data_IF_145128958228
#
_entry.id   IF_145128958228
#
_cell.length_a   1.000
_cell.length_b   1.000
_cell.length_c   1.000
_cell.angle_alpha   90.00
_cell.angle_beta   90.00
_cell.angle_gamma   90.00
#
_symmetry.space_group_name_H-M   'P 1'
#
loop_
_entity.id
_entity.type
_entity.pdbx_description
1 polymer ?
#
# COMPACT_ATOMS: atom_id res chain seq x y z
N UNK A 1 12.75 27.40 -24.57
CA UNK A 1 12.97 27.32 -23.14
C UNK A 1 11.84 26.65 -22.58
N UNK A 2 12.10 25.36 -21.97
CA UNK A 2 11.53 24.38 -21.10
C UNK A 2 11.84 24.80 -20.19
N UNK A 3 10.84 25.29 -19.14
CA UNK A 3 10.88 25.81 -17.74
C UNK A 3 11.02 24.90 -16.76
N UNK A 4 12.11 25.17 -16.06
CA UNK A 4 12.38 24.51 -14.84
C UNK A 4 11.41 24.25 -14.23
N UNK A 5 10.20 23.50 -13.73
CA UNK A 5 8.97 23.37 -13.68
C UNK A 5 9.58 22.32 -12.39
N UNK A 6 9.52 22.43 -11.02
CA UNK A 6 10.04 22.14 -10.12
C UNK A 6 8.90 21.02 -9.89
N UNK A 7 9.79 19.84 -9.21
CA UNK A 7 8.90 18.54 -8.93
C UNK A 7 8.11 18.82 -8.03
N UNK A 8 7.65 20.01 -7.76
CA UNK A 8 6.55 20.29 -6.70
C UNK A 8 4.82 19.69 -6.99
N UNK A 9 4.76 19.53 -8.33
CA UNK A 9 3.37 19.23 -8.78
C UNK A 9 3.69 17.38 -9.24
N UNK A 10 4.32 17.23 -8.86
CA UNK A 10 4.36 15.30 -8.28
C UNK A 10 4.21 15.56 -6.96
N UNK A 11 4.75 15.77 -6.34
CA UNK A 11 4.66 15.95 -4.72
C UNK A 11 3.21 15.75 -4.57
N UNK A 12 2.73 17.40 -4.56
CA UNK A 12 1.15 17.33 -4.38
C UNK A 12 -0.02 16.21 -4.96
N UNK A 13 0.38 16.05 -6.30
CA UNK A 13 -0.08 14.70 -6.88
C UNK A 13 -0.12 13.38 -6.60
N UNK A 14 0.88 12.71 -5.56
CA UNK A 14 1.35 11.75 -5.77
C UNK A 14 0.85 11.52 -4.23
N UNK A 15 0.81 12.56 -3.36
CA UNK A 15 -0.07 12.78 -1.54
C UNK A 15 -1.14 12.98 -2.11
N UNK A 16 -1.72 13.67 -2.86
CA UNK A 16 -3.54 13.58 -2.81
C UNK A 16 -3.67 12.36 -3.37
N UNK A 17 -2.57 11.24 -4.19
CA UNK A 17 -3.35 10.08 -4.55
C UNK A 17 -3.06 9.03 -3.19
N UNK A 18 -2.26 9.15 -2.44
CA UNK A 18 -2.38 8.51 -1.35
C UNK A 18 -2.80 8.27 -0.20
N UNK A 19 -3.47 9.60 0.27
CA UNK A 19 -4.46 9.77 1.26
C UNK A 19 -5.21 8.82 1.91
N UNK A 20 -6.04 8.54 0.56
CA UNK A 20 -7.61 7.69 0.39
C UNK A 20 -6.75 6.44 0.07
N UNK A 21 -6.19 6.21 -0.46
CA UNK A 21 -5.21 4.37 -0.59
C UNK A 21 -5.04 4.27 0.93
N UNK A 22 -4.37 4.86 1.65
CA UNK A 22 -3.76 5.08 2.87
C UNK A 22 -5.16 4.85 3.98
N UNK A 23 -6.20 5.35 3.99
CA UNK A 23 -7.58 5.45 4.25
C UNK A 23 -8.73 3.96 4.56
N UNK A 24 -8.40 3.69 3.07
CA UNK A 24 -9.05 2.29 2.87
C UNK A 24 -7.75 1.09 3.11
N UNK A 25 -6.69 1.42 2.82
CA UNK A 25 -5.58 -0.10 2.98
C UNK A 25 -5.34 -0.25 4.58
N UNK A 26 -5.38 0.80 5.54
CA UNK A 26 -4.81 0.54 6.92
C UNK A 26 -5.55 1.14 8.11
N UNK A 27 -6.47 2.53 7.92
CA UNK A 27 -7.16 3.31 8.83
C UNK A 27 -8.46 2.39 8.76
N UNK A 28 -9.01 2.19 7.66
CA UNK A 28 -10.52 1.21 7.59
C UNK A 28 -10.12 -0.33 8.71
N UNK A 29 -9.17 -0.83 8.78
CA UNK A 29 -9.06 -1.34 9.51
C UNK A 29 -8.84 -1.29 10.85
N UNK A 30 -8.73 -0.56 11.18
CA UNK A 30 -8.33 0.33 12.50
C UNK A 30 -10.09 0.75 13.42
N UNK A 31 -10.27 0.97 12.44
CA UNK A 31 -12.18 1.23 12.42
C UNK A 31 -12.55 0.23 12.83
N UNK A 32 -12.76 -0.92 12.06
CA UNK A 32 -13.38 -1.92 12.01
C UNK A 32 -13.09 -2.43 13.45
N UNK A 33 -11.98 -3.09 13.73
CA UNK A 33 -11.45 -3.18 14.90
C UNK A 33 -12.13 -2.79 16.44
N UNK A 34 -12.09 -0.95 16.22
CA UNK A 34 -12.51 -0.26 17.36
C UNK A 34 -14.13 -0.39 17.40
N UNK A 35 -14.84 -0.91 16.22
CA UNK A 35 -16.40 -1.32 16.07
C UNK A 35 -16.45 -2.51 16.55
N UNK A 36 -15.51 -2.97 17.32
CA UNK A 36 -15.86 -4.34 18.02
C UNK A 36 -16.59 -5.51 16.88
N UNK A 37 -16.42 -5.49 15.52
CA UNK A 37 -16.20 -5.93 14.63
C UNK A 37 -14.99 -7.51 15.00
N UNK A 38 -15.61 -8.34 14.92
CA UNK A 38 -14.31 -9.98 14.59
C UNK A 38 -13.65 -9.63 13.76
N UNK A 39 -12.46 -10.48 14.12
CA UNK A 39 -11.13 -9.99 13.43
C UNK A 39 -11.21 -10.36 11.80
N UNK A 40 -11.57 -11.94 11.87
CA UNK A 40 -11.94 -12.29 10.72
C UNK A 40 -12.81 -11.29 9.70
N UNK A 41 -14.12 -10.95 10.44
CA UNK A 41 -14.89 -9.89 9.44
C UNK A 41 -14.19 -8.56 9.20
N UNK A 42 -13.23 -8.33 10.05
CA UNK A 42 -12.76 -7.29 10.00
C UNK A 42 -11.40 -6.97 9.15
N UNK A 43 -11.29 -7.79 8.87
CA UNK A 43 -9.77 -8.51 8.26
C UNK A 43 -10.71 -8.12 6.40
N UNK A 44 -11.29 -9.52 6.57
CA UNK A 44 -11.94 -9.56 4.92
C UNK A 44 -12.48 -8.36 4.47
N UNK A 45 -13.51 -6.96 5.30
CA UNK A 45 -14.16 -6.02 4.85
C UNK A 45 -13.19 -5.09 4.47
N UNK A 46 -12.14 -5.54 5.52
CA UNK A 46 -10.96 -4.16 5.09
C UNK A 46 -10.15 -4.78 3.64
N UNK A 47 -9.95 -6.04 3.16
CA UNK A 47 -9.55 -6.76 2.11
C UNK A 47 -10.21 -6.36 0.56
N UNK A 48 -11.74 -6.42 1.04
CA UNK A 48 -12.88 -6.24 0.04
C UNK A 48 -12.64 -4.50 -0.44
N UNK A 49 -11.96 -3.92 0.29
CA UNK A 49 -12.09 -2.59 -0.03
C UNK A 49 -10.74 -2.24 -1.15
N UNK A 50 -10.25 -3.56 -1.59
CA UNK A 50 -9.05 -3.39 -2.56
C UNK A 50 -9.78 -3.86 -4.05
N UNK A 51 -10.65 -4.07 -3.51
CA UNK A 51 -11.58 -4.31 -5.25
C UNK A 51 -11.63 -3.42 -6.50
N UNK A 52 -11.80 -2.40 -5.40
CA UNK A 52 -11.59 -1.20 -7.18
C UNK A 52 -10.52 -1.08 -7.79
N UNK A 53 -9.15 -1.65 -7.33
CA UNK A 53 -8.03 -1.63 -7.73
C UNK A 53 -7.33 -2.58 -8.40
N UNK A 54 -7.89 -4.18 -7.84
CA UNK A 54 -8.09 -5.10 -8.94
C UNK A 54 -8.94 -4.99 -10.28
N UNK A 55 -10.17 -3.93 -10.38
CA UNK A 55 -11.00 -3.84 -11.33
C UNK A 55 -10.43 -2.76 -12.02
N UNK A 56 -9.75 -2.00 -11.80
CA UNK A 56 -8.69 -1.19 -12.92
C UNK A 56 -8.65 -1.25 -14.39
N UNK A 57 -8.59 -2.16 -14.63
CA UNK A 57 -8.00 -2.37 -16.22
C UNK A 57 -9.97 -2.73 -16.78
N UNK A 58 -10.82 -2.82 -15.85
CA UNK A 58 -12.81 -2.83 -16.45
C UNK A 58 -12.70 -1.32 -16.66
N UNK A 59 -11.94 -0.25 -15.35
CA UNK A 59 -13.01 1.10 -15.31
C UNK A 59 -12.27 1.77 -16.42
N UNK A 60 -10.86 1.51 -16.79
CA UNK A 60 -10.15 1.81 -18.16
C UNK A 60 -10.51 1.82 -19.53
N UNK A 61 -11.62 0.88 -19.50
CA UNK A 61 -12.38 0.54 -20.57
C UNK A 61 -13.96 1.49 -20.89
N UNK A 62 -14.13 1.36 -19.58
CA UNK A 62 -15.56 2.30 -19.48
C UNK A 62 -14.92 3.70 -19.81
N UNK A 63 -14.18 4.42 -19.71
CA UNK A 63 -13.67 5.68 -19.54
C UNK A 63 -12.65 6.12 -20.91
N UNK A 64 -12.54 5.88 -22.41
CA UNK A 64 -11.56 5.44 -22.75
C UNK A 64 -11.26 7.24 -23.35
N UNK A 65 -12.15 8.04 -22.72
CA UNK A 65 -11.99 9.89 -22.92
C UNK A 65 -11.16 10.65 -22.03
N UNK A 66 -11.00 10.16 -20.62
CA UNK A 66 -10.85 10.36 -19.51
C UNK A 66 -9.00 10.59 -18.89
N UNK A 67 -8.45 10.08 -19.82
CA UNK A 67 -7.04 9.76 -19.73
C UNK A 67 -5.90 10.79 -20.07
N UNK A 68 -6.18 11.06 -18.86
CA UNK A 68 -4.84 12.17 -18.16
C UNK A 68 -5.11 13.67 -18.48
N UNK A 69 -6.18 14.05 -18.43
CA UNK A 69 -6.74 15.56 -18.58
C UNK A 69 -6.98 16.04 -17.54
N UNK A 70 -6.62 17.11 -16.84
CA UNK A 70 -6.41 17.59 -15.50
C UNK A 70 -7.37 17.41 -14.83
N UNK A 71 -8.63 18.16 -15.83
CA UNK A 71 -10.47 18.24 -15.66
C UNK A 71 -10.47 16.98 -14.35
N UNK A 72 -10.23 15.59 -14.99
CA UNK A 72 -10.79 14.75 -14.29
C UNK A 72 -10.03 14.70 -13.14
N UNK A 73 -8.82 14.62 -12.87
CA UNK A 73 -7.91 14.69 -11.94
C UNK A 73 -8.23 15.40 -10.98
N UNK A 74 -9.11 16.99 -11.00
CA UNK A 74 -9.50 17.74 -10.37
C UNK A 74 -10.58 17.93 -9.43
N UNK A 75 -11.84 17.09 -10.82
CA UNK A 75 -13.13 16.78 -10.41
C UNK A 75 -13.21 15.35 -9.12
N UNK A 76 -12.24 13.92 -9.24
CA UNK A 76 -12.40 13.37 -8.50
C UNK A 76 -11.57 14.03 -7.21
N UNK A 77 -10.61 14.65 -7.64
CA UNK A 77 -10.24 14.93 -5.90
C UNK A 77 -11.09 15.72 -4.76
N UNK A 78 -11.94 17.07 -5.85
CA UNK A 78 -12.90 17.54 -4.88
C UNK A 78 -13.77 16.73 -4.47
N UNK A 79 -14.33 15.54 -5.25
CA UNK A 79 -15.70 14.75 -4.99
C UNK A 79 -14.77 13.78 -3.70
N UNK A 80 -13.58 13.76 -3.67
CA UNK A 80 -13.07 13.03 -2.76
C UNK A 80 -12.68 13.40 -1.70
N UNK A 81 -12.03 15.25 -1.69
CA UNK A 81 -12.30 16.21 -0.46
C UNK A 81 -13.99 15.74 0.36
N UNK A 82 -14.85 16.37 -0.49
CA UNK A 82 -16.61 16.20 0.19
C UNK A 82 -16.81 14.44 -0.04
N UNK A 83 -16.39 13.69 -0.12
CA UNK A 83 -16.75 12.34 0.22
C UNK A 83 -16.20 11.99 1.78
N UNK A 84 -15.07 12.41 1.73
CA UNK A 84 -14.11 12.61 3.45
C UNK A 84 -14.66 13.29 4.64
N UNK A 85 -15.05 14.39 3.65
CA UNK A 85 -16.46 15.38 5.00
C UNK A 85 -17.54 14.91 5.32
N UNK A 86 -18.17 14.11 4.39
CA UNK A 86 -19.50 13.37 4.27
C UNK A 86 -19.63 12.36 4.99
N UNK A 87 -18.34 11.17 4.93
CA UNK A 87 -18.47 10.03 5.72
C UNK A 87 -17.62 10.29 7.11
N UNK A 88 -17.36 11.77 7.34
CA UNK A 88 -17.05 12.43 9.32
C UNK A 88 -18.13 12.64 9.53
N UNK A 89 -19.46 13.12 8.98
CA UNK A 89 -21.01 13.38 8.98
C UNK A 89 -21.76 12.02 9.42
N UNK A 90 -21.34 11.28 8.94
CA UNK A 90 -22.40 9.89 8.64
C UNK A 90 -21.53 8.53 9.47
N UNK A 91 -21.05 8.69 10.17
CA UNK A 91 -19.92 7.97 11.24
C UNK A 91 -20.64 6.93 11.60
N UNK A 92 -22.03 7.50 12.39
CA UNK A 92 -22.64 7.47 13.70
C UNK A 92 -24.09 6.31 12.84
N UNK A 93 -24.00 6.16 11.61
CA UNK A 93 -25.05 6.08 10.65
C UNK A 93 -25.23 4.14 10.97
N UNK A 94 -23.67 3.43 11.52
CA UNK A 94 -23.57 2.54 11.61
C UNK A 94 -22.65 1.63 10.70
N UNK A 95 -22.55 0.80 10.99
CA UNK A 95 -21.39 -0.30 10.57
C UNK A 95 -21.55 -0.47 8.20
N UNK A 96 -22.47 -0.53 8.17
CA UNK A 96 -23.36 -0.69 6.66
C UNK A 96 -22.98 0.48 6.32
N UNK A 97 -23.59 1.52 6.87
CA UNK A 97 -23.12 3.04 5.88
C UNK A 97 -21.87 3.21 5.97
N UNK A 98 -21.05 2.85 6.81
CA UNK A 98 -19.52 3.20 7.19
C UNK A 98 -19.05 2.50 5.88
N UNK A 99 -19.21 0.98 5.70
CA UNK A 99 -18.56 -0.02 4.44
C UNK A 99 -18.99 0.72 3.44
N UNK A 100 -20.02 1.07 2.66
CA UNK A 100 -20.52 1.91 1.96
C UNK A 100 -19.84 2.87 1.77
N UNK A 101 -19.10 3.52 2.49
CA UNK A 101 -18.73 5.03 1.88
C UNK A 101 -17.44 4.71 2.10
N UNK A 102 -16.75 3.79 2.67
CA UNK A 102 -15.40 3.21 2.54
C UNK A 102 -15.08 3.17 0.98
N UNK A 103 -15.74 2.12 0.55
CA UNK A 103 -16.07 1.26 -0.92
C UNK A 103 -16.51 2.27 -1.53
N UNK A 104 -17.02 3.48 -1.40
CA UNK A 104 -17.14 4.50 -2.51
C UNK A 104 -15.57 4.93 -2.05
N UNK A 105 -14.84 5.60 -1.11
CA UNK A 105 -14.13 6.05 -1.04
C UNK A 105 -12.59 5.28 -2.17
N UNK A 106 -12.67 4.14 -1.93
CA UNK A 106 -12.07 3.09 -2.24
C UNK A 106 -11.63 3.39 -4.20
N UNK A 107 -13.42 3.19 -4.69
CA UNK A 107 -13.29 2.46 -5.85
C UNK A 107 -12.84 4.54 -6.91
N UNK A 108 -13.44 6.16 -5.76
CA UNK A 108 -12.57 7.14 -6.35
C UNK A 108 -11.25 7.23 -5.97
N UNK A 109 -10.58 6.60 -4.83
CA UNK A 109 -9.11 6.21 -5.10
C UNK A 109 -8.21 5.31 -6.22
N UNK A 110 -8.99 4.64 -6.55
CA UNK A 110 -8.57 3.47 -7.52
C UNK A 110 -8.46 4.21 -8.86
N UNK A 111 -9.80 5.09 -8.99
CA UNK A 111 -9.79 5.61 -10.07
C UNK A 111 -8.68 6.73 -10.16
N UNK A 112 -8.36 7.88 -9.13
CA UNK A 112 -7.85 8.79 -9.50
C UNK A 112 -6.20 8.37 -9.25
N UNK A 113 -5.79 6.98 -9.12
CA UNK A 113 -4.58 6.33 -8.97
C UNK A 113 -4.08 6.05 -10.37
N UNK A 114 -5.33 5.62 -11.19
CA UNK A 114 -5.46 5.24 -12.64
C UNK A 114 -5.09 6.72 -13.59
N UNK A 115 -6.30 7.62 -13.37
CA UNK A 115 -5.95 8.81 -13.85
C UNK A 115 -4.44 9.75 -13.48
N UNK A 116 -3.60 9.46 -12.25
CA UNK A 116 -2.81 10.30 -11.87
C UNK A 116 -1.27 9.65 -12.33
N UNK A 117 -1.63 8.62 -12.77
CA UNK A 117 -0.71 7.66 -13.25
C UNK A 117 -0.08 8.07 -14.92
N UNK A 118 -1.65 8.28 -15.51
CA UNK A 118 -1.87 9.01 -17.13
C UNK A 118 -1.22 10.00 -17.43
N UNK A 119 -1.78 11.21 -15.99
CA UNK A 119 -1.32 12.05 -16.11
C UNK A 119 0.25 12.39 -16.33
N UNK A 120 0.94 11.83 -15.29
CA UNK A 120 2.34 11.65 -15.05
C UNK A 120 2.89 10.91 -16.29
N UNK A 121 2.71 9.67 -17.17
CA UNK A 121 3.36 9.65 -18.45
C UNK A 121 3.31 10.46 -19.38
N UNK A 122 2.21 10.92 -19.55
CA UNK A 122 2.15 12.52 -20.39
C UNK A 122 3.28 13.64 -20.38
N UNK A 123 3.12 13.91 -18.75
CA UNK A 123 4.10 14.74 -18.67
C UNK A 123 5.61 15.14 -18.35
N UNK A 124 6.16 13.92 -18.36
CA UNK A 124 7.56 13.23 -18.09
C UNK A 124 8.11 12.78 -18.93
N UNK A 125 9.16 13.76 -19.41
CA UNK A 125 10.12 12.93 -20.28
C UNK A 125 11.09 11.72 -19.82
N UNK A 126 11.77 10.82 -20.39
CA UNK A 126 12.60 9.67 -20.17
C UNK A 126 13.66 10.33 -19.64
N UNK A 127 14.32 11.37 -19.39
CA UNK A 127 15.13 12.22 -18.82
C UNK A 127 14.91 12.66 -17.37
N UNK A 128 13.71 12.59 -17.18
CA UNK A 128 13.34 13.92 -15.93
C UNK A 128 12.50 12.77 -15.36
N UNK A 129 12.57 11.31 -15.15
CA UNK A 129 11.94 10.07 -14.92
C UNK A 129 12.43 9.72 -13.81
N UNK A 130 13.61 9.90 -13.63
CA UNK A 130 14.84 9.53 -12.30
C UNK A 130 14.01 10.23 -11.41
N UNK A 131 14.32 11.96 -11.32
CA UNK A 131 13.99 12.42 -10.23
C UNK A 131 12.45 12.61 -9.99
N UNK A 132 11.41 12.50 -10.78
CA UNK A 132 10.54 12.20 -10.78
C UNK A 132 9.56 11.17 -9.72
N UNK A 133 10.62 9.71 -10.23
CA UNK A 133 10.00 8.61 -9.52
C UNK A 133 10.66 8.66 -7.86
N UNK A 134 11.71 9.24 -7.66
CA UNK A 134 11.84 9.92 -6.08
C UNK A 134 10.95 10.34 -5.43
N UNK A 135 10.57 11.85 -6.24
CA UNK A 135 9.57 12.63 -5.41
C UNK A 135 8.00 12.11 -5.57
N UNK A 136 7.77 10.77 -6.57
CA UNK A 136 6.80 10.33 -6.03
C UNK A 136 6.78 9.22 -4.91
N UNK A 137 7.96 8.49 -4.95
CA UNK A 137 8.03 7.59 -3.54
C UNK A 137 7.79 8.30 -2.17
N UNK A 138 9.13 9.00 -2.47
CA UNK A 138 9.13 10.13 -0.90
C UNK A 138 7.41 10.55 -0.66
N UNK A 139 6.85 11.58 -1.66
CA UNK A 139 5.46 11.79 -1.48
C UNK A 139 4.04 10.89 -1.34
N UNK A 140 4.23 9.31 -1.51
CA UNK A 140 3.56 8.59 -0.90
C UNK A 140 3.77 8.38 0.50
N UNK A 141 4.96 8.19 0.92
CA UNK A 141 5.42 7.90 1.94
C UNK A 141 5.07 9.09 3.31
N UNK A 142 5.19 10.62 2.59
CA UNK A 142 5.13 11.54 3.36
C UNK A 142 3.22 11.66 4.00
N UNK A 143 2.50 11.04 2.43
CA UNK A 143 1.25 10.78 2.65
C UNK A 143 0.77 9.59 3.53
N UNK A 144 1.49 8.44 3.88
CA UNK A 144 0.98 7.30 4.92
C UNK A 144 1.56 7.81 5.96
N UNK A 145 2.66 8.59 6.14
CA UNK A 145 2.99 9.12 7.77
C UNK A 145 2.03 10.35 7.89
N UNK A 146 1.55 11.17 7.51
CA UNK A 146 0.46 12.10 7.29
C UNK A 146 -1.12 10.95 7.83
N UNK A 147 -1.24 10.38 7.16
CA UNK A 147 -2.97 9.73 7.37
C UNK A 147 -2.83 7.99 8.49
N UNK A 148 -1.54 7.86 8.39
CA UNK A 148 -1.45 6.61 9.34
C UNK A 148 -0.54 6.53 10.14
N UNK A 149 0.30 7.71 10.64
CA UNK A 149 1.23 7.83 11.66
C UNK A 149 -0.03 9.23 12.27
N UNK A 150 0.39 10.59 11.92
CA UNK A 150 -0.32 11.52 12.46
C UNK A 150 -1.74 11.19 12.64
N UNK A 151 -2.65 11.55 11.99
CA UNK A 151 -4.00 11.22 11.84
C UNK A 151 -4.62 10.20 12.67
N UNK A 152 -3.87 9.05 12.87
CA UNK A 152 -4.20 7.95 13.97
C UNK A 152 -3.81 8.20 15.58
N UNK A 153 -2.94 8.86 15.76
CA UNK A 153 -1.77 9.71 16.71
C UNK A 153 -3.35 10.58 17.36
N UNK A 154 -3.42 11.27 16.48
CA UNK A 154 -4.38 12.45 16.47
C UNK A 154 -5.92 11.85 16.98
N UNK A 155 -6.30 11.00 16.45
CA UNK A 155 -7.65 10.08 16.92
C UNK A 155 -7.20 9.76 18.02
N UNK A 156 -6.31 9.18 18.12
CA UNK A 156 -6.08 8.61 19.79
C UNK A 156 -5.93 9.62 20.75
N UNK A 157 -5.27 10.61 21.05
CA UNK A 157 -5.16 11.60 21.61
C UNK A 157 -6.73 12.43 21.95
N UNK A 158 -7.72 12.74 21.08
CA UNK A 158 -9.02 12.77 20.89
C UNK A 158 -10.00 12.06 21.28
N UNK A 159 -9.54 10.64 21.77
CA UNK A 159 -10.22 9.84 22.19
C UNK A 159 -10.06 9.92 23.73
N UNK A 160 -8.23 10.34 24.23
CA UNK A 160 -8.56 10.71 25.51
C UNK A 160 -9.27 11.71 26.24
N UNK A 161 -8.91 12.71 25.38
CA UNK A 161 -9.66 14.38 25.66
C UNK A 161 -11.26 14.33 25.79
N UNK A 162 -11.47 13.64 24.56
CA UNK A 162 -13.27 13.57 24.41
C UNK A 162 -13.81 12.12 25.15
N UNK A 163 -12.75 11.56 26.44
CA UNK A 163 -13.03 10.37 26.97
C UNK A 163 -14.88 10.38 27.27
N UNK A 164 -15.57 11.50 27.35
CA UNK A 164 -16.76 11.37 28.07
C UNK A 164 -18.04 10.70 26.65
N UNK A 165 -17.04 11.23 25.13
CA UNK A 165 -17.62 11.02 24.48
C UNK A 165 -17.88 9.86 23.26
N UNK A 166 -18.86 9.32 22.08
CA UNK A 166 -18.55 8.06 21.58
C UNK A 166 -17.28 8.38 20.49
N UNK A 167 -16.24 7.04 20.43
CA UNK A 167 -15.21 6.69 19.98
C UNK A 167 -15.52 7.43 18.32
N UNK A 168 -16.81 7.21 17.94
CA UNK A 168 -17.07 7.61 16.50
C UNK A 168 -17.00 9.00 16.40
N UNK A 169 -16.94 10.35 17.60
CA UNK A 169 -16.74 11.74 17.69
C UNK A 169 -15.70 11.85 17.04
N UNK A 170 -14.93 11.18 18.07
CA UNK A 170 -12.97 11.53 17.95
C UNK A 170 -12.63 10.79 16.64
N UNK A 171 -13.15 9.91 15.49
CA UNK A 171 -12.92 9.75 14.16
C UNK A 171 -13.84 10.74 13.57
N UNK A 172 -14.64 10.93 13.73
CA UNK A 172 -15.08 12.29 12.80
C UNK A 172 -14.45 13.53 13.01
N UNK A 173 -13.79 13.59 13.99
CA UNK A 173 -12.72 14.75 13.95
C UNK A 173 -11.60 14.97 13.09
N UNK A 174 -11.00 13.35 13.30
CA UNK A 174 -9.55 13.02 12.71
C UNK A 174 -10.27 12.88 10.89
N UNK A 175 -11.65 12.63 10.33
CA UNK A 175 -11.68 12.45 9.39
C UNK A 175 -11.85 14.16 8.44
N UNK A 176 -12.25 14.99 9.53
CA UNK A 176 -12.63 16.45 9.52
C UNK A 176 -11.02 17.35 9.06
N UNK A 177 -10.12 17.08 9.99
CA UNK A 177 -9.07 17.56 9.54
C UNK A 177 -8.70 16.93 8.18
N UNK A 178 -8.44 15.21 7.96
CA UNK A 178 -8.15 14.63 6.83
C UNK A 178 -9.10 15.71 5.50
N UNK A 179 -9.68 15.84 5.58
CA UNK A 179 -10.60 16.55 4.66
C UNK A 179 -10.16 17.66 4.26
N UNK A 180 -9.83 18.56 5.31
CA UNK A 180 -9.51 19.85 5.46
C UNK A 180 -8.16 19.96 4.67
N UNK A 181 -6.97 18.76 5.18
CA UNK A 181 -5.78 18.73 4.32
C UNK A 181 -5.86 18.50 2.72
N UNK A 182 -6.58 17.31 3.12
CA UNK A 182 -7.06 17.06 1.84
C UNK A 182 -7.53 18.14 0.52
N UNK A 183 -8.57 18.68 0.90
CA UNK A 183 -9.23 20.05 -0.28
C UNK A 183 -8.01 20.84 -0.29
N UNK A 184 -7.00 21.42 0.84
CA UNK A 184 -5.59 21.94 0.43
C UNK A 184 -5.03 21.71 -0.25
N UNK A 185 -4.75 20.10 -0.57
CA UNK A 185 -3.88 19.69 -1.71
C UNK A 185 -4.21 19.76 -2.64
N UNK A 186 -6.23 19.55 -3.06
CA UNK A 186 -6.56 19.60 -4.16
C UNK A 186 -6.55 21.03 -4.70
N UNK A 187 -6.63 22.16 -3.88
CA UNK A 187 -6.53 23.58 -4.39
C UNK A 187 -5.04 24.11 -4.52
N UNK A 188 -4.25 23.27 -4.22
CA UNK A 188 -2.69 23.26 -4.52
C UNK A 188 -2.16 22.62 -5.88
N UNK A 189 -3.23 22.08 -6.10
CA UNK A 189 -3.32 21.05 -7.45
C UNK A 189 -3.95 21.33 -8.43
N UNK A 190 -4.82 22.08 -8.48
CA UNK A 190 -5.41 22.92 -9.42
C UNK A 190 -4.85 24.41 -10.22
N UNK A 191 -4.28 24.45 -8.81
CA UNK A 191 -2.63 25.94 -9.42
C UNK A 191 -1.34 25.30 -10.19
N UNK A 192 -0.81 23.93 -9.65
CA UNK A 192 0.39 23.54 -10.43
C UNK A 192 -0.16 22.54 -11.37
N UNK A 193 -1.09 22.11 -11.48
CA UNK A 193 -1.36 21.22 -12.81
C UNK A 193 -1.73 21.73 -14.15
N UNK A 194 -0.97 21.30 -15.09
CA UNK A 194 -1.20 22.14 -16.40
C UNK A 194 -1.64 21.05 -17.08
N UNK A 195 -2.21 21.19 -18.36
CA UNK A 195 -3.11 20.72 -19.77
C UNK A 195 -1.47 19.70 -19.70
N UNK A 196 -1.54 18.44 -19.89
CA UNK A 196 -0.33 17.36 -20.82
C UNK A 196 -0.17 17.79 -22.20
N UNK A 197 0.78 18.14 -22.88
CA UNK A 197 0.89 17.65 -24.14
C UNK A 197 0.18 16.52 -24.84
N UNK A 198 -0.62 17.33 -25.73
CA UNK A 198 -1.46 16.19 -26.58
C UNK A 198 -0.86 14.78 -26.90
N UNK A 199 0.32 14.35 -26.13
CA UNK A 199 1.15 13.07 -27.05
C UNK A 199 0.10 11.78 -26.51
N UNK A 200 -0.91 11.18 -27.64
CA UNK A 200 -1.54 10.42 -27.64
C UNK A 200 -0.46 8.95 -27.31
N UNK A 201 -0.70 8.52 -26.31
CA UNK A 201 -0.07 7.11 -25.48
C UNK A 201 -1.18 6.46 -26.35
N UNK A 202 -0.25 5.33 -27.05
CA UNK A 202 -0.80 4.24 -27.56
C UNK A 202 -0.85 3.09 -26.43
N UNK A 203 -1.73 3.00 -25.79
CA UNK A 203 -2.29 2.48 -24.47
C UNK A 203 -2.15 0.88 -24.93
N UNK A 204 -1.62 -0.10 -25.08
CA UNK A 204 -1.77 -1.07 -25.66
C UNK A 204 -3.09 -2.10 -24.64
N UNK A 205 -3.90 -2.88 -25.84
CA UNK A 205 -5.56 -2.62 -24.91
C UNK A 205 -5.90 -4.18 -24.64
N UNK A 206 -4.31 -4.93 -24.29
CA UNK A 206 -4.40 -6.79 -24.14
C UNK A 206 -5.01 -6.58 -22.86
N UNK A 207 -6.11 -7.44 -22.77
CA UNK A 207 -6.04 -8.41 -21.42
C UNK A 207 -4.63 -8.82 -20.78
N UNK A 208 -4.79 -8.79 -19.58
CA UNK A 208 -3.95 -9.58 -18.62
C UNK A 208 -3.71 -11.34 -18.58
N UNK A 209 -5.15 -11.98 -18.75
CA UNK A 209 -5.34 -13.14 -19.14
C UNK A 209 -4.84 -13.65 -20.48
N UNK A 210 -4.60 -12.51 -21.57
CA UNK A 210 -4.29 -13.19 -23.41
C UNK A 210 -2.91 -13.30 -23.36
N UNK A 211 -2.00 -12.64 -22.24
CA UNK A 211 -0.34 -13.19 -21.87
C UNK A 211 -0.40 -14.94 -21.64
N UNK A 212 0.41 -15.60 -22.72
CA UNK A 212 0.96 -16.83 -22.98
C UNK A 212 1.75 -17.25 -21.49
N UNK A 213 1.43 -17.50 -20.48
CA UNK A 213 1.73 -17.78 -19.44
C UNK A 213 1.39 -16.61 -18.08
N UNK A 214 0.58 -15.88 -18.19
CA UNK A 214 -0.51 -15.25 -17.43
C UNK A 214 -0.61 -16.06 -15.77
N UNK A 215 -1.57 -17.46 -16.18
CA UNK A 215 -1.78 -17.89 -15.13
C UNK A 215 -0.41 -18.16 -13.84
N UNK A 216 0.61 -18.70 -14.84
CA UNK A 216 1.70 -19.13 -14.06
C UNK A 216 2.28 -18.01 -13.11
N UNK A 217 2.70 -17.00 -13.95
CA UNK A 217 3.30 -16.07 -13.50
C UNK A 217 2.17 -15.37 -12.30
N UNK A 218 0.74 -15.30 -12.40
CA UNK A 218 0.25 -14.86 -11.13
C UNK A 218 0.50 -15.61 -10.09
N UNK A 219 0.30 -17.31 -10.07
CA UNK A 219 0.58 -18.09 -8.81
C UNK A 219 1.84 -18.12 -8.61
N UNK A 220 3.03 -17.83 -8.96
CA UNK A 220 4.37 -17.43 -8.71
C UNK A 220 4.24 -16.19 -7.67
N UNK A 221 3.21 -14.96 -8.53
CA UNK A 221 3.39 -13.84 -7.18
C UNK A 221 2.62 -13.82 -6.29
N UNK A 222 1.44 -14.63 -6.03
CA UNK A 222 1.20 -14.93 -5.11
C UNK A 222 2.02 -15.41 -4.09
N UNK A 223 2.50 -16.75 -4.49
CA UNK A 223 3.24 -17.63 -3.81
C UNK A 223 4.40 -16.37 -3.16
N UNK A 224 5.09 -15.82 -4.02
CA UNK A 224 5.92 -15.00 -3.60
C UNK A 224 5.45 -13.60 -2.65
N UNK A 225 4.48 -13.53 -2.65
CA UNK A 225 3.99 -12.46 -1.30
C UNK A 225 2.78 -12.90 -0.65
N UNK A 226 3.06 -14.23 -0.31
CA UNK A 226 2.24 -14.65 0.49
C UNK A 226 2.42 -14.53 1.85
N UNK A 227 3.67 -14.42 2.53
CA UNK A 227 3.86 -14.14 3.69
C UNK A 227 3.46 -12.64 4.10
N UNK A 228 3.43 -11.55 3.01
CA UNK A 228 3.66 -10.66 3.11
C UNK A 228 2.57 -10.01 2.97
N UNK A 229 0.91 -10.94 2.62
CA UNK A 229 -0.40 -10.71 2.18
C UNK A 229 -0.87 -11.17 3.61
N UNK A 230 0.23 -12.29 4.10
CA UNK A 230 -0.86 -12.90 5.60
C UNK A 230 -0.62 -11.56 6.44
N UNK A 231 0.21 -11.38 6.69
CA UNK A 231 1.23 -10.28 7.60
C UNK A 231 0.59 -8.80 7.74
N UNK A 232 0.05 -8.27 6.31
CA UNK A 232 -0.11 -7.19 6.15
C UNK A 232 -1.18 -6.69 7.37
N UNK A 233 -2.53 -7.37 7.36
CA UNK A 233 -3.46 -6.80 8.75
C UNK A 233 -3.08 -7.31 10.18
N UNK A 234 -2.74 -8.64 9.67
CA UNK A 234 -2.24 -9.51 11.16
C UNK A 234 -1.00 -8.75 12.52
N UNK A 235 0.02 -8.07 11.68
CA UNK A 235 0.00 -6.97 12.71
C UNK A 235 -0.33 -5.79 13.13
N UNK A 236 -1.36 -5.46 12.37
CA UNK A 236 -1.93 -4.09 12.92
C UNK A 236 -3.09 -4.69 14.26
N UNK A 237 -3.30 -5.96 13.33
CA UNK A 237 -4.45 -6.70 14.79
C UNK A 237 -4.01 -7.21 15.72
N UNK A 238 -2.71 -7.49 15.85
CA UNK A 238 -1.66 -8.25 16.92
C UNK A 238 -1.67 -6.87 17.64
N UNK A 239 -0.71 -5.92 17.14
CA UNK A 239 -1.00 -4.63 17.53
C UNK A 239 -2.16 -3.73 19.16
N UNK A 240 -3.27 -3.77 18.35
CA UNK A 240 -4.22 -3.41 18.81
C UNK A 240 -4.88 -4.22 19.57
N UNK A 241 -4.76 -5.25 19.77
CA UNK A 241 -5.44 -6.89 20.23
C UNK A 241 -5.24 -6.61 21.74
N UNK A 242 -6.35 -7.17 22.93
CA UNK A 242 -5.86 -7.01 24.21
C UNK A 242 -5.25 -7.76 24.54
N UNK A 243 -4.29 -7.53 25.68
CA UNK A 243 -3.33 -8.66 26.29
C UNK A 243 -3.57 -10.09 26.25
N UNK A 244 -4.90 -10.30 27.26
CA UNK A 244 -5.66 -10.95 27.29
C UNK A 244 -6.18 -12.03 26.30
N UNK A 245 -6.40 -11.64 25.05
CA UNK A 245 -6.72 -12.18 23.51
C UNK A 245 -5.30 -12.57 23.12
N UNK A 246 -4.04 -12.74 23.73
CA UNK A 246 -2.73 -12.75 22.82
C UNK A 246 -1.73 -11.91 22.33
N UNK A 247 -2.76 -10.35 22.20
CA UNK A 247 -2.19 -9.09 21.57
C UNK A 247 -1.37 -8.13 22.63
N UNK A 248 -0.70 -7.46 21.86
CA UNK A 248 -0.04 -6.22 22.57
C UNK A 248 -0.90 -5.01 23.23
N UNK A 249 -2.16 -5.09 22.93
CA UNK A 249 -3.41 -3.61 23.68
C UNK A 249 -2.27 -2.37 23.23
N UNK A 250 -1.69 -2.15 22.48
CA UNK A 250 -0.66 -0.83 22.04
C UNK A 250 -2.14 0.18 21.73
N UNK A 251 -1.85 0.82 22.06
CA UNK A 251 -3.03 2.47 22.23
C UNK A 251 -2.59 2.82 20.64
N UNK A 252 -3.58 3.85 19.98
CA UNK A 252 -3.73 4.40 18.69
C UNK A 252 -2.24 5.34 18.56
N UNK A 253 -2.07 6.13 20.01
CA UNK A 253 -1.20 6.58 19.81
C UNK A 253 0.38 6.31 19.49
N UNK A 254 0.49 4.86 19.87
CA UNK A 254 1.98 3.71 20.04
C UNK A 254 1.59 3.26 18.63
N UNK A 255 0.58 2.92 17.76
CA UNK A 255 0.48 2.34 16.85
C UNK A 255 0.72 3.26 15.63
N UNK A 256 0.28 4.95 15.76
CA UNK A 256 0.38 5.83 14.72
C UNK A 256 1.74 6.05 14.93
N UNK A 257 2.80 6.16 15.78
CA UNK A 257 4.14 6.36 16.20
C UNK A 257 4.74 5.56 15.64
N UNK A 258 5.19 4.41 16.26
CA UNK A 258 5.64 3.14 16.09
C UNK A 258 5.56 2.32 14.44
N UNK A 259 4.56 2.32 13.66
CA UNK A 259 3.89 1.50 12.55
C UNK A 259 3.89 2.76 11.70
N UNK A 260 3.43 3.84 12.19
CA UNK A 260 2.55 4.80 10.82
C UNK A 260 3.77 5.94 10.44
N UNK A 261 4.58 6.42 11.57
CA UNK A 261 5.87 6.51 11.71
C UNK A 261 7.39 6.54 11.40
N UNK A 262 7.58 5.76 12.22
CA UNK A 262 8.99 4.92 12.56
C UNK A 262 8.82 4.05 11.36
N UNK A 263 8.32 2.74 11.19
CA UNK A 263 7.79 1.75 10.34
C UNK A 263 8.35 2.49 9.16
N UNK A 264 7.49 3.21 8.79
CA UNK A 264 7.47 3.85 7.22
C UNK A 264 8.63 4.56 6.91
N UNK A 265 9.02 5.10 7.78
CA UNK A 265 10.91 5.83 7.74
C UNK A 265 12.19 4.54 7.56
N UNK A 266 11.34 3.45 8.28
CA UNK A 266 12.46 2.01 8.26
C UNK A 266 12.17 1.67 7.05
N UNK A 267 11.13 1.33 6.33
CA UNK A 267 10.60 1.43 5.14
C UNK A 267 11.30 2.01 3.84
N UNK A 268 11.47 3.21 4.17
CA UNK A 268 11.76 3.86 3.04
C UNK A 268 13.48 3.95 2.81
N UNK A 269 14.14 3.90 4.33
CA UNK A 269 15.45 3.29 4.21
C UNK A 269 15.72 1.93 4.14
N UNK A 270 14.86 0.61 4.11
CA UNK A 270 14.79 -0.58 3.66
C UNK A 270 14.78 -0.06 2.03
N UNK A 271 13.85 0.41 1.10
CA UNK A 271 14.04 0.55 0.13
C UNK A 271 15.54 0.91 -0.33
N UNK A 272 15.51 2.10 0.26
CA UNK A 272 16.69 2.88 -0.61
C UNK A 272 18.07 1.76 -0.44
N UNK A 273 18.20 1.26 0.79
CA UNK A 273 19.17 0.13 0.85
C UNK A 273 19.39 -1.16 0.26
N UNK A 274 18.07 -1.70 0.01
CA UNK A 274 17.86 -2.86 -1.04
C UNK A 274 18.41 -2.32 -2.48
N UNK A 275 17.99 -1.39 -2.84
CA UNK A 275 18.05 -0.47 -4.30
C UNK A 275 19.68 -0.12 -4.82
N UNK A 276 20.67 0.09 -3.68
CA UNK A 276 22.00 0.61 -3.41
C UNK A 276 23.12 -0.96 -3.26
N UNK A 277 22.26 -1.83 -2.66
CA UNK A 277 22.93 -3.13 -2.54
C UNK A 277 22.81 -3.61 -4.02
N UNK A 278 21.81 -3.43 -4.87
CA UNK A 278 21.07 -4.61 -6.19
C UNK A 278 22.36 -3.77 -7.08
N UNK A 279 22.45 -2.38 -7.31
CA UNK A 279 22.83 -1.58 -7.68
C UNK A 279 24.54 -2.02 -7.97
N UNK A 280 25.53 -2.15 -6.93
CA UNK A 280 26.36 -2.55 -6.03
C UNK A 280 27.17 -3.59 -6.43
N UNK A 281 26.48 -5.09 -6.36
CA UNK A 281 26.52 -6.21 -6.70
C UNK A 281 25.81 -7.00 -7.42
N UNK A 282 24.92 -6.41 -7.99
CA UNK A 282 23.94 -7.21 -9.17
C UNK A 282 22.64 -8.36 -8.57
N UNK A 283 22.17 -8.16 -9.92
CA UNK A 283 20.96 -9.12 -9.68
C UNK A 283 21.03 -10.65 -9.18
N UNK A 284 22.21 -10.73 -9.98
CA UNK A 284 22.60 -12.33 -9.35
C UNK A 284 23.18 -12.92 -8.12
N UNK A 285 24.02 -11.91 -7.49
CA UNK A 285 24.33 -12.27 -6.48
C UNK A 285 23.62 -11.42 -5.77
N UNK A 286 22.69 -10.63 -5.29
CA UNK A 286 21.85 -10.04 -4.51
C UNK A 286 20.42 -10.82 -4.40
N UNK A 287 19.50 -11.41 -5.36
CA UNK A 287 18.51 -11.88 -5.16
C UNK A 287 18.22 -12.87 -3.99
N UNK A 288 19.48 -13.58 -3.06
CA UNK A 288 19.14 -14.43 -2.37
C UNK A 288 18.87 -13.52 -1.08
N UNK A 289 19.95 -12.74 -0.65
CA UNK A 289 20.08 -11.89 0.47
C UNK A 289 18.53 -10.83 0.68
N UNK A 290 17.99 -10.22 -0.76
CA UNK A 290 16.88 -9.56 -0.29
C UNK A 290 15.75 -10.22 -0.28
N UNK A 291 15.66 -11.80 -1.36
CA UNK A 291 14.46 -12.21 -0.58
C UNK A 291 14.46 -12.98 0.78
N UNK A 292 15.65 -13.12 1.59
CA UNK A 292 16.12 -13.78 2.90
C UNK A 292 15.23 -12.27 3.85
N UNK A 293 15.23 -11.63 3.43
CA UNK A 293 15.14 -10.46 4.21
C UNK A 293 13.64 -10.12 4.04
N UNK A 294 12.66 -10.50 3.22
CA UNK A 294 11.67 -10.43 3.68
C UNK A 294 10.67 -11.70 4.79
N UNK A 295 11.40 -12.99 4.46
CA UNK A 295 10.93 -13.70 5.95
C UNK A 295 11.22 -13.19 7.25
N UNK A 296 12.20 -12.07 7.21
CA UNK A 296 12.56 -11.58 8.68
C UNK A 296 11.61 -10.94 9.34
N UNK A 297 10.89 -10.47 8.28
CA UNK A 297 9.76 -9.49 8.83
C UNK A 297 8.55 -10.39 9.67
N UNK A 298 8.31 -11.23 9.18
CA UNK A 298 7.28 -12.13 10.00
C UNK A 298 7.70 -12.72 11.53
N UNK A 299 9.31 -13.11 11.37
CA UNK A 299 10.38 -13.74 12.48
C UNK A 299 9.96 -12.92 13.48
N UNK A 300 10.07 -11.33 13.08
CA UNK A 300 10.31 -10.30 14.02
C UNK A 300 8.98 -10.59 15.20
N UNK A 301 8.06 -10.17 14.27
CA UNK A 301 6.19 -10.41 15.03
C UNK A 301 6.21 -11.59 15.88
N UNK A 302 7.07 -12.66 15.36
CA UNK A 302 6.67 -13.90 15.96
C UNK A 302 7.67 -13.73 17.45
N UNK A 303 8.68 -13.35 17.30
CA UNK A 303 9.64 -13.08 18.44
C UNK A 303 8.88 -11.81 19.11
N UNK A 304 8.46 -10.69 19.05
CA UNK A 304 7.19 -10.16 19.52
C UNK A 304 6.41 -10.69 20.76
N UNK A 305 5.54 -11.94 20.04
CA UNK A 305 4.48 -12.62 20.62
C UNK A 305 5.34 -13.06 21.88
N UNK A 306 6.25 -13.30 22.41
CA UNK A 306 7.59 -14.19 23.26
C UNK A 306 7.67 -13.20 23.74
N UNK A 307 8.52 -12.35 23.45
CA UNK A 307 8.92 -10.85 24.22
C UNK A 307 8.24 -9.94 25.04
N UNK A 308 6.81 -10.13 24.52
CA UNK A 308 5.57 -8.51 24.62
C UNK A 308 6.46 -7.86 24.98
N UNK A 309 7.29 -6.82 23.63
CA UNK A 309 7.87 -5.60 24.24
C UNK A 309 6.58 -4.36 24.73
N UNK A 310 7.44 -3.93 26.44
CA UNK A 310 6.43 -2.80 26.73
C UNK A 310 7.36 -1.15 26.67
N UNK A 311 6.26 -0.12 26.53
CA UNK A 311 7.08 1.03 25.66
C UNK A 311 6.75 1.36 24.66
N UNK A 312 6.62 2.46 23.63
CA UNK A 312 7.49 3.11 22.42
C UNK A 312 7.92 3.07 22.01
N UNK A 313 9.47 2.93 22.64
CA UNK A 313 10.72 2.95 21.66
C UNK A 313 10.60 1.31 21.44
N UNK A 314 10.51 0.63 22.74
CA UNK A 314 10.91 -0.91 22.17
C UNK A 314 10.02 -1.49 21.35
N UNK A 315 8.56 -1.28 21.09
CA UNK A 315 7.81 -1.54 20.05
C UNK A 315 8.28 -0.82 18.58
N UNK A 316 8.90 0.62 18.71
CA UNK A 316 9.39 1.00 17.50
C UNK A 316 10.31 0.46 17.17
N UNK A 317 11.47 0.14 18.08
CA UNK A 317 12.74 -0.82 17.79
C UNK A 317 12.58 -2.24 16.59
N UNK A 318 11.29 -2.75 17.24
CA UNK A 318 10.57 -4.09 16.50
C UNK A 318 10.17 -3.41 15.14
N UNK A 319 9.60 -2.96 15.35
CA UNK A 319 8.52 -2.35 13.74
C UNK A 319 9.44 -1.66 13.06
N UNK A 320 10.85 -1.04 13.48
CA UNK A 320 12.06 -0.40 12.39
C UNK A 320 12.72 -1.51 11.81
N UNK A 321 13.26 -2.76 12.37
CA UNK A 321 13.82 -3.33 12.04
C UNK A 321 12.61 -4.63 10.96
N UNK A 322 11.59 -5.06 11.54
CA UNK A 322 10.70 -5.46 10.02
C UNK A 322 10.18 -4.85 9.36
N UNK A 323 10.39 -3.56 9.36
CA UNK A 323 10.10 -2.81 8.21
C UNK A 323 11.46 -2.37 7.05
N UNK A 324 11.97 -2.31 7.80
CA UNK A 324 13.58 -2.03 7.12
C UNK A 324 13.97 -3.64 6.38
N UNK A 325 13.52 -4.68 6.95
CA UNK A 325 13.88 -5.73 6.10
C UNK A 325 12.70 -6.06 5.03
N UNK A 326 10.99 -5.53 5.60
CA UNK A 326 10.76 -5.65 4.61
C UNK A 326 10.55 -4.55 2.80
N UNK A 327 11.36 -3.44 3.61
CA UNK A 327 11.49 -2.41 2.56
C UNK A 327 12.84 -3.08 1.59
N UNK A 328 14.06 -3.47 2.12
CA UNK A 328 14.85 -3.94 1.48
C UNK A 328 14.93 -5.28 0.33
N UNK A 329 13.59 -6.54 1.25
CA UNK A 329 13.19 -7.40 0.64
C UNK A 329 11.96 -7.23 -0.73
N UNK A 330 11.22 -6.15 -0.28
CA UNK A 330 10.98 -5.70 -1.58
C UNK A 330 11.54 -5.29 -3.10
N UNK A 331 12.70 -4.99 -3.33
CA UNK A 331 13.49 -4.70 -4.01
C UNK A 331 13.48 -6.69 -4.95
N UNK A 332 13.37 -8.18 -4.44
CA UNK A 332 13.64 -8.45 -5.24
C UNK A 332 12.37 -8.95 -5.56
N UNK A 333 11.03 -8.57 -5.18
CA UNK A 333 10.08 -8.86 -5.98
C UNK A 333 9.61 -7.87 -6.78
N UNK A 334 10.39 -6.39 -6.68
CA UNK A 334 9.96 -5.46 -7.94
C UNK A 334 11.02 -5.77 -8.92
N UNK A 335 12.02 -6.60 -8.51
CA UNK A 335 12.84 -6.67 -9.57
C UNK A 335 11.89 -8.07 -11.07
N UNK A 336 11.55 -9.00 -9.87
CA UNK A 336 10.85 -10.19 -10.74
C UNK A 336 10.01 -9.60 -11.27
N UNK A 337 9.16 -8.91 -11.42
CA UNK A 337 7.96 -7.97 -11.55
C UNK A 337 7.91 -6.92 -13.62
N UNK A 338 9.38 -6.42 -12.71
CA UNK A 338 10.12 -6.14 -13.69
C UNK A 338 10.82 -6.93 -14.93
N UNK A 339 11.08 -7.61 -14.81
CA UNK A 339 11.63 -9.23 -15.71
C UNK A 339 10.19 -9.55 -16.22
N UNK A 340 9.26 -9.73 -15.61
CA UNK A 340 8.51 -10.48 -16.43
C UNK A 340 7.00 -9.61 -17.31
N UNK A 341 7.43 -8.03 -16.92
CA UNK A 341 6.35 -7.20 -18.03
C UNK A 341 7.38 -7.06 -18.86
N UNK A 342 8.35 -7.43 -19.45
CA UNK A 342 9.36 -6.96 -20.44
C UNK A 342 9.97 -5.78 -20.64
N UNK A 343 10.86 -5.43 -21.73
CA UNK A 343 11.47 -4.02 -21.72
C UNK A 343 10.36 -3.05 -21.80
N UNK A 344 9.14 -2.81 -22.67
CA UNK A 344 8.15 -2.07 -22.91
C UNK A 344 7.52 -1.74 -21.74
N UNK A 345 7.75 -2.15 -20.59
CA UNK A 345 7.10 -1.79 -19.36
C UNK A 345 8.00 -1.98 -17.87
N UNK A 346 9.16 -1.36 -18.33
CA UNK A 346 10.51 -1.31 -17.71
C UNK A 346 10.23 -0.16 -16.80
N UNK A 347 9.63 1.25 -17.33
CA UNK A 347 9.90 1.90 -16.38
C UNK A 347 7.97 2.46 -15.52
N UNK A 348 7.95 1.29 -14.38
CA UNK A 348 6.88 1.61 -13.02
C UNK A 348 5.55 1.73 -13.55
N UNK A 349 5.01 1.36 -15.08
CA UNK A 349 4.36 2.06 -15.85
C UNK A 349 3.08 0.79 -16.29
N UNK A 350 3.51 -0.44 -16.11
CA UNK A 350 2.38 -1.60 -16.69
C UNK A 350 1.08 -1.37 -15.85
N UNK A 351 -0.16 -0.78 -16.96
CA UNK A 351 -1.24 -0.99 -16.19
C UNK A 351 -1.90 -1.82 -15.39
N UNK A 352 -1.62 -3.51 -15.76
CA UNK A 352 -1.91 -4.85 -15.75
C UNK A 352 -0.89 -5.13 -14.06
N UNK A 353 -0.02 -3.71 -13.54
CA UNK A 353 0.93 -4.44 -12.19
C UNK A 353 0.28 -3.91 -10.92
N UNK A 354 -0.36 -3.08 -10.41
CA UNK A 354 -0.93 -2.67 -9.27
C UNK A 354 -2.68 -3.72 -9.48
N UNK A 355 -3.47 -4.14 -10.55
CA UNK A 355 -4.69 -4.92 -10.53
C UNK A 355 -3.80 -6.46 -10.38
N UNK A 356 -2.96 -7.09 -10.71
CA UNK A 356 -2.34 -8.00 -10.13
C UNK A 356 -1.80 -8.23 -8.96
N UNK A 357 -0.87 -7.26 -8.24
CA UNK A 357 -0.19 -7.12 -7.18
C UNK A 357 -1.74 -6.89 -6.08
N UNK A 358 -2.32 -5.76 -6.32
CA UNK A 358 -3.76 -5.85 -5.58
C UNK A 358 -4.24 -7.48 -5.35
N UNK A 359 -4.80 -8.38 -6.51
CA UNK A 359 -5.04 -9.67 -6.55
C UNK A 359 -4.26 -10.38 -5.37
N UNK A 360 -3.00 -10.39 -5.82
CA UNK A 360 -2.44 -11.14 -5.02
C UNK A 360 -1.81 -11.30 -3.10
N UNK A 361 -1.98 -9.92 -3.69
CA UNK A 361 -2.26 -9.62 -1.64
C UNK A 361 -3.32 -9.61 -1.19
N UNK A 362 -4.61 -8.89 -1.44
CA UNK A 362 -5.75 -9.44 -1.32
C UNK A 362 -6.46 -10.77 -0.55
N UNK A 363 -5.86 -11.96 -1.17
CA UNK A 363 -6.35 -13.50 -1.27
C UNK A 363 -5.98 -13.83 -0.19
N UNK A 364 -4.69 -14.03 0.53
CA UNK A 364 -3.88 -13.69 1.66
C UNK A 364 -4.50 -13.29 2.89
N UNK A 365 -4.69 -11.60 2.43
CA UNK A 365 -5.27 -10.49 3.79
C UNK A 365 -6.44 -11.14 4.04
N UNK A 366 -7.51 -11.54 3.33
CA UNK A 366 -8.64 -12.45 3.37
C UNK A 366 -9.24 -13.55 4.36
N UNK A 367 -7.75 -14.14 4.30
CA UNK A 367 -7.52 -15.44 5.06
C UNK A 367 -7.38 -15.37 6.30
N UNK A 368 -6.14 -13.86 6.47
CA UNK A 368 -5.10 -13.75 7.71
C UNK A 368 -6.41 -13.97 8.86
N UNK A 369 -7.09 -13.05 8.95
CA UNK A 369 -8.08 -13.13 10.39
C UNK A 369 -8.57 -14.34 10.55
N UNK A 370 -9.06 -15.31 9.75
CA UNK A 370 -9.54 -16.34 9.93
C UNK A 370 -8.64 -17.25 10.86
N UNK A 371 -7.21 -17.11 9.94
CA UNK A 371 -6.12 -17.88 10.50
C UNK A 371 -6.09 -17.71 12.17
N UNK A 372 -6.10 -16.33 11.95
CA UNK A 372 -5.49 -15.39 13.61
C UNK A 372 -6.41 -16.18 14.46
N UNK A 373 -8.07 -16.26 14.27
CA UNK A 373 -9.08 -16.38 15.14
C UNK A 373 -9.02 -17.81 15.82
N UNK A 374 -8.44 -18.80 14.29
CA UNK A 374 -7.96 -20.10 14.82
C UNK A 374 -7.23 -20.83 15.14
N UNK A 375 -5.37 -19.81 15.20
CA UNK A 375 -4.52 -20.62 15.29
C UNK A 375 -3.87 -19.33 16.76
N UNK A 376 -4.28 -18.31 17.10
CA UNK A 376 -3.62 -17.61 17.97
C UNK A 376 -2.54 -17.26 17.13
N UNK A 377 -2.30 -15.73 17.94
CA UNK A 377 -0.97 -14.47 17.18
C UNK A 377 0.47 -15.28 17.27
N UNK A 378 0.90 -16.87 17.89
CA UNK A 378 2.17 -16.90 18.46
C UNK A 378 2.50 -18.07 17.23
N UNK A 379 1.12 -18.92 17.05
CA UNK A 379 0.77 -19.82 16.14
C UNK A 379 1.00 -19.46 14.27
N UNK A 380 0.22 -18.23 14.19
CA UNK A 380 -0.19 -17.69 13.14
C UNK A 380 1.40 -17.45 12.28
N UNK A 381 2.14 -15.95 13.20
CA UNK A 381 3.28 -15.70 13.11
C UNK A 381 4.69 -16.95 12.67
N UNK A 382 3.96 -18.00 13.28
CA UNK A 382 4.69 -19.35 13.28
C UNK A 382 4.42 -19.69 11.60
N UNK A 383 3.67 -20.08 11.53
CA UNK A 383 3.02 -20.44 10.05
C UNK A 383 3.38 -19.53 8.97
N UNK A 384 3.52 -17.88 9.57
CA UNK A 384 3.67 -17.13 8.55
C UNK A 384 5.35 -16.89 8.45
N UNK A 385 6.11 -16.85 8.98
CA UNK A 385 7.57 -17.18 9.29
C UNK A 385 7.79 -18.94 8.14
N UNK A 386 7.41 -19.80 8.56
CA UNK A 386 7.57 -21.12 7.82
C UNK A 386 6.67 -20.53 6.44
N UNK A 387 6.32 -19.92 5.51
CA UNK A 387 5.80 -19.73 4.23
C UNK A 387 7.07 -19.00 3.78
N UNK A 388 7.88 -18.59 4.59
CA UNK A 388 9.16 -17.80 3.87
C UNK A 388 9.88 -18.54 2.86
N UNK A 389 10.16 -20.12 3.32
CA UNK A 389 10.72 -20.56 2.03
C UNK A 389 10.16 -20.68 1.48
N UNK A 390 9.04 -20.80 1.06
CA UNK A 390 8.27 -20.65 -0.59
C UNK A 390 8.61 -19.80 -1.07
N UNK A 391 8.59 -18.19 -1.24
CA UNK A 391 9.41 -17.22 -1.49
C UNK A 391 10.66 -17.40 -1.88
N UNK A 392 11.73 -18.46 -0.98
CA UNK A 392 12.57 -18.53 -1.74
C UNK A 392 12.71 -19.37 -2.79
N UNK A 393 12.04 -20.98 -2.54
CA UNK A 393 12.27 -21.77 -3.63
C UNK A 393 11.78 -21.30 -4.90
N UNK A 394 10.28 -20.25 -5.12
CA UNK A 394 10.08 -19.52 -6.06
C UNK A 394 10.82 -18.64 -6.51
N UNK A 395 11.91 -17.82 -6.22
CA UNK A 395 13.22 -17.35 -6.93
C UNK A 395 14.17 -18.15 -7.61
N UNK A 396 14.15 -19.10 -6.97
CA UNK A 396 15.11 -20.37 -7.91
C UNK A 396 14.78 -20.81 -8.55
N UNK A 397 13.42 -20.84 -8.94
CA UNK A 397 12.32 -21.53 -9.98
C UNK A 397 12.82 -20.15 -10.80
N UNK A 398 12.51 -19.28 -10.98
CA UNK A 398 12.46 -18.44 -11.58
C UNK A 398 14.40 -18.15 -12.11
N UNK A 399 14.87 -18.62 -11.65
CA UNK A 399 16.64 -18.20 -12.10
C UNK A 399 16.80 -19.07 -12.91
N UNK A 400 16.04 -20.79 -13.06
CA UNK A 400 16.15 -21.04 -13.99
C UNK A 400 15.31 -21.08 -15.65
N UNK A 401 14.49 -20.57 -15.34
CA UNK A 401 13.70 -20.58 -16.23
C UNK A 401 14.20 -19.64 -17.24
N UNK A 402 15.24 -18.24 -16.80
CA UNK A 402 15.56 -17.48 -17.74
C UNK A 402 16.75 -18.15 -18.15
N UNK A 403 17.71 -18.85 -17.71
CA UNK A 403 19.11 -19.63 -18.15
C UNK A 403 18.56 -19.95 -19.74
N UNK A 404 17.41 -21.46 -19.48
CA UNK A 404 16.79 -21.99 -20.21
C UNK A 404 16.32 -20.96 -21.58
N UNK A 405 15.86 -20.07 -21.48
CA UNK A 405 15.19 -18.74 -22.41
C UNK A 405 16.44 -18.66 -23.44
N UNK A 406 17.50 -18.20 -22.53
CA UNK A 406 18.78 -17.12 -22.51
C UNK A 406 19.88 -18.69 -24.03
N UNK A 407 19.61 -19.67 -23.82
CA UNK A 407 19.87 -20.70 -24.50
C UNK A 407 19.30 -21.44 -25.12
N UNK A 408 18.06 -21.02 -25.83
CA UNK A 408 17.35 -21.31 -26.37
C UNK A 408 17.29 -19.90 -27.73
N UNK A 409 17.88 -18.87 -27.53
CA UNK A 409 17.72 -17.34 -28.69
C UNK A 409 18.54 -17.74 -28.80
N UNK A 410 20.37 -18.22 -28.59
CA UNK A 410 21.37 -18.30 -29.27
C UNK A 410 21.17 -19.48 -29.97
#
# INVERSE_FOLDING_TARGET
MKSNEGGLWTITLFAANEIPSVVVTFVALIMFLQMNIGVALSTLFAAILLLPWVAQPLMRRLLPGMGGDRWWLHFIELTMAGTLAMFALTLKNGMWWTMLMLYWISTLSAWHDLLARQYFMRRTTIAQDSLHLVLRALSSQMATVLTYGLMIMAVGVLQIYFRQRSQTYSWALGYYLLAGAYLFMTLTNMLLLRNPDHTQMNVTRQWPWQQKRWKEQMIMLVLMLLPQGLMFYSRTVFLLTQPQLGGLGCTLQEVGFAHGTIGVIAFLAGVALGKSILNKWGENRTKWPLTICLGISPAVYLAMTQSRPEGVWVLSAYTFVAQLMFGIGLNACRRYIENISGERYRNSVNPLYIPAISLCIMLPMTLSGLLLERLGFANFFLLDTLCAPVTWLMILCLTNTHKIQQQKSI
#
